data_IF_673463948335
#
_entry.id   IF_673463948335
#
_cell.length_a   1.000
_cell.length_b   1.000
_cell.length_c   1.000
_cell.angle_alpha   90.00
_cell.angle_beta   90.00
_cell.angle_gamma   90.00
#
_symmetry.space_group_name_H-M   'P 1'
#
loop_
_entity.id
_entity.type
_entity.pdbx_description
1 polymer ?
#
# COMPACT_ATOMS: atom_id res chain seq x y z
N UNK A 1 -21.09 1.83 -0.52
CA UNK A 1 -20.22 2.24 0.23
C UNK A 1 -19.04 0.88 -0.14
N UNK A 2 -17.71 1.75 0.05
CA UNK A 2 -16.54 0.61 -0.14
C UNK A 2 -16.49 -0.20 0.88
N UNK A 3 -16.39 0.27 2.40
CA UNK A 3 -16.62 -0.42 3.41
C UNK A 3 -17.98 -1.47 3.46
N UNK A 4 -18.16 -1.79 2.83
CA UNK A 4 -19.55 -3.07 2.58
C UNK A 4 -18.81 -4.49 1.96
N UNK A 5 -17.44 -4.58 1.40
CA UNK A 5 -16.62 -5.89 1.09
C UNK A 5 -16.01 -6.37 2.22
N UNK A 6 -15.21 -5.40 2.76
CA UNK A 6 -14.18 -5.42 3.49
C UNK A 6 -12.78 -5.87 2.49
N UNK A 7 -12.52 -5.36 1.72
CA UNK A 7 -11.41 -5.90 0.85
C UNK A 7 -11.00 -4.33 0.23
N UNK A 8 -9.57 -4.20 0.91
CA UNK A 8 -8.75 -3.62 1.08
C UNK A 8 -7.89 -2.78 -0.15
N UNK A 9 -7.78 -1.76 -0.41
CA UNK A 9 -7.42 -1.25 -1.71
C UNK A 9 -6.03 -0.44 -1.60
N UNK A 10 -5.21 -0.82 -1.94
CA UNK A 10 -3.54 -0.52 -2.08
C UNK A 10 -3.68 0.21 -3.60
N UNK A 11 -3.05 1.56 -3.40
CA UNK A 11 -3.41 2.73 -4.47
C UNK A 11 -1.71 3.16 -4.27
N UNK A 12 -1.06 2.90 -5.35
CA UNK A 12 0.12 3.56 -6.20
C UNK A 12 0.27 4.60 -7.03
N UNK A 13 0.83 5.68 -6.82
CA UNK A 13 0.45 6.67 -7.65
C UNK A 13 2.41 7.01 -8.09
N UNK A 14 2.14 7.41 -9.48
CA UNK A 14 3.36 7.56 -10.01
C UNK A 14 3.33 9.44 -9.86
N UNK A 15 4.52 9.96 -9.29
CA UNK A 15 4.38 11.62 -9.94
C UNK A 15 3.58 11.71 -8.57
N UNK A 16 3.45 13.44 -9.01
CA UNK A 16 2.44 14.17 -7.97
C UNK A 16 1.39 14.71 -8.91
N UNK A 17 0.33 14.33 -8.35
CA UNK A 17 -1.16 14.61 -8.95
C UNK A 17 -1.48 14.90 -7.61
N UNK A 18 -2.46 16.05 -7.38
CA UNK A 18 -3.01 16.29 -6.09
C UNK A 18 -3.97 15.77 -6.08
N UNK A 19 -4.52 16.06 -7.14
CA UNK A 19 -6.51 15.30 -7.29
C UNK A 19 -6.47 13.48 -6.87
N UNK A 20 -5.49 13.00 -7.87
CA UNK A 20 -5.14 11.60 -7.59
C UNK A 20 -4.72 11.82 -6.24
N UNK A 21 -3.81 11.87 -5.79
CA UNK A 21 -3.49 11.69 -3.98
C UNK A 21 -4.65 11.55 -3.53
N UNK A 22 -5.42 12.89 -3.44
CA UNK A 22 -5.99 13.43 -2.33
C UNK A 22 -7.22 11.83 -2.91
N UNK A 23 -7.95 11.74 -3.91
CA UNK A 23 -8.67 10.50 -4.15
C UNK A 23 -8.52 9.02 -3.95
N UNK A 24 -7.13 8.91 -4.08
CA UNK A 24 -6.26 7.58 -3.81
C UNK A 24 -6.48 7.17 -2.30
N UNK A 25 -5.71 8.43 -0.94
CA UNK A 25 -5.47 8.57 0.05
C UNK A 25 -7.03 8.41 0.79
N UNK A 26 -8.24 8.95 0.24
CA UNK A 26 -9.85 8.49 0.59
C UNK A 26 -10.22 6.99 0.52
N UNK A 27 -9.67 6.43 -0.40
CA UNK A 27 -10.24 5.20 -0.90
C UNK A 27 -9.31 4.26 -0.12
N UNK A 28 -8.17 4.44 0.10
CA UNK A 28 -7.54 3.17 0.53
C UNK A 28 -7.73 3.63 2.28
N UNK A 29 -8.41 4.57 2.63
CA UNK A 29 -8.90 4.80 3.94
C UNK A 29 -10.11 3.94 4.16
N UNK A 30 -10.88 4.46 3.52
CA UNK A 30 -12.14 3.90 3.19
C UNK A 30 -12.16 2.31 3.37
N UNK A 31 -11.23 1.45 2.78
CA UNK A 31 -11.13 0.27 2.45
C UNK A 31 -10.59 -0.41 3.43
N UNK A 32 -9.82 0.73 4.15
CA UNK A 32 -8.41 -0.19 5.45
C UNK A 32 -7.24 -0.75 4.88
N UNK A 33 -7.09 -0.23 3.31
CA UNK A 33 -6.00 -0.16 2.41
C UNK A 33 -4.97 0.52 2.29
N UNK A 34 -3.78 1.05 1.63
CA UNK A 34 -2.61 1.76 1.95
C UNK A 34 -2.57 2.69 0.78
N UNK A 35 -2.32 3.96 0.43
CA UNK A 35 -1.58 4.35 -0.48
C UNK A 35 -0.18 4.82 -0.80
N UNK A 36 0.78 5.03 -1.22
CA UNK A 36 1.98 5.06 -1.58
C UNK A 36 2.47 5.73 -2.87
N UNK A 37 3.43 6.89 -2.71
CA UNK A 37 3.75 7.64 -4.38
C UNK A 37 5.19 6.98 -4.16
N UNK A 38 5.07 6.50 -5.49
CA UNK A 38 6.43 5.57 -5.97
C UNK A 38 7.08 6.87 -7.07
N UNK A 39 8.67 6.57 -7.24
CA UNK A 39 8.90 7.40 -8.37
C UNK A 39 9.48 6.63 -9.64
N UNK A 40 9.05 6.93 -10.47
CA UNK A 40 9.07 6.71 -11.55
C UNK A 40 10.33 6.17 -12.69
N UNK A 41 11.72 6.83 -11.59
CA UNK A 41 12.96 6.47 -11.66
C UNK A 41 13.39 4.56 -11.07
N UNK A 42 12.30 3.77 -10.27
CA UNK A 42 12.33 2.89 -9.82
C UNK A 42 11.60 1.81 -10.08
N UNK A 43 11.14 1.03 -11.16
CA UNK A 43 10.51 -0.08 -11.10
C UNK A 43 10.93 -1.28 -10.29
N UNK A 44 11.82 -1.14 -9.40
CA UNK A 44 12.08 -2.19 -8.12
C UNK A 44 11.78 -1.39 -6.84
N UNK A 45 10.82 -0.32 -6.90
CA UNK A 45 10.43 0.31 -6.05
C UNK A 45 8.95 -0.41 -6.15
N UNK A 46 8.15 -0.11 -7.17
CA UNK A 46 7.31 -0.41 -7.69
C UNK A 46 6.70 -2.36 -7.02
N UNK A 47 7.91 -3.24 -7.61
CA UNK A 47 7.96 -4.18 -7.75
C UNK A 47 7.75 -4.96 -6.17
N UNK A 48 8.96 -4.28 -5.37
CA UNK A 48 8.92 -4.70 -4.23
C UNK A 48 7.32 -4.11 -3.40
N UNK A 49 6.87 -2.99 -3.66
CA UNK A 49 5.55 -2.68 -3.32
C UNK A 49 4.71 -3.76 -3.40
N UNK A 50 4.67 -4.18 -4.66
CA UNK A 50 3.75 -5.14 -5.41
C UNK A 50 3.89 -6.52 -4.39
N UNK A 51 5.43 -6.74 -4.10
CA UNK A 51 5.45 -7.94 -3.03
C UNK A 51 4.81 -8.15 -1.79
N UNK A 52 5.09 -6.54 -1.67
CA UNK A 52 4.57 -6.57 -0.20
C UNK A 52 2.97 -6.58 -0.09
N UNK A 53 2.14 -6.63 -1.09
CA UNK A 53 0.60 -6.35 -1.50
C UNK A 53 0.36 -7.99 -1.45
N UNK A 54 1.22 -8.89 -1.99
CA UNK A 54 1.45 -10.11 -2.72
C UNK A 54 1.27 -10.89 -1.31
N UNK A 55 2.59 -10.65 -0.31
CA UNK A 55 2.47 -11.28 1.29
C UNK A 55 1.36 -10.81 1.78
N UNK A 56 0.54 -9.98 2.02
CA UNK A 56 -0.32 -9.45 2.91
C UNK A 56 -1.32 -10.27 2.15
N UNK A 57 -1.52 -10.80 0.91
CA UNK A 57 -3.34 -11.20 0.49
C UNK A 57 -2.68 -12.44 0.80
N UNK A 58 -1.51 -13.52 0.69
CA UNK A 58 -0.93 -14.17 1.63
C UNK A 58 -1.18 -15.12 2.71
N UNK A 59 -0.70 -14.19 4.26
CA UNK A 59 -0.18 -14.26 4.97
C UNK A 59 -1.17 -13.24 5.94
N UNK A 60 -1.76 -12.34 5.55
CA UNK A 60 -2.15 -10.70 6.30
C UNK A 60 -1.34 -10.23 7.17
N UNK A 61 -1.74 -9.35 7.69
CA UNK A 61 -0.78 -8.59 8.74
C UNK A 61 0.15 -9.25 9.34
N UNK A 62 0.02 -9.99 9.96
CA UNK A 62 1.74 -10.74 10.30
C UNK A 62 2.76 -11.35 9.18
N UNK A 63 2.33 -11.61 8.44
CA UNK A 63 3.11 -12.17 7.06
C UNK A 63 3.93 -11.13 6.89
N UNK A 64 3.01 -9.70 6.12
CA UNK A 64 3.53 -8.41 6.07
C UNK A 64 4.75 -7.64 7.33
N UNK A 65 4.11 -7.75 8.67
CA UNK A 65 5.63 -7.47 9.36
C UNK A 65 6.49 -8.13 9.36
N UNK A 66 6.59 -9.66 9.38
CA UNK A 66 8.25 -10.15 9.04
C UNK A 66 8.76 -9.52 8.16
N UNK A 67 7.64 -9.71 6.94
CA UNK A 67 8.47 -8.96 5.57
C UNK A 67 9.32 -7.87 5.75
N UNK A 68 8.16 -6.70 6.30
CA UNK A 68 8.80 -5.19 6.33
C UNK A 68 10.08 -4.97 7.42
N UNK A 69 10.14 -6.35 8.24
CA UNK A 69 11.49 -5.81 8.82
C UNK A 69 12.39 -5.62 7.96
N UNK A 70 12.62 -6.18 7.08
CA UNK A 70 13.97 -6.46 6.01
C UNK A 70 13.37 -5.50 4.71
N UNK A 71 12.29 -4.87 4.30
CA UNK A 71 12.08 -4.38 3.40
C UNK A 71 12.15 -2.96 3.45
N UNK A 72 12.07 -2.15 2.20
CA UNK A 72 12.19 -1.04 1.96
C UNK A 72 11.39 -0.13 2.56
N UNK A 73 11.52 1.21 2.88
CA UNK A 73 10.51 2.39 3.56
C UNK A 73 9.33 2.39 3.00
N UNK A 74 9.43 1.98 1.79
CA UNK A 74 7.95 2.05 1.00
C UNK A 74 6.92 1.16 2.21
N UNK A 75 7.61 -0.33 1.99
CA UNK A 75 6.89 -1.46 2.32
C UNK A 75 6.55 -1.24 4.13
N UNK A 76 7.21 -0.54 4.67
CA UNK A 76 7.11 -0.07 6.13
C UNK A 76 6.42 0.68 6.45
N UNK A 77 6.14 1.90 4.81
CA UNK A 77 4.98 2.66 5.08
C UNK A 77 3.55 1.86 4.77
N UNK A 78 3.42 0.88 3.76
CA UNK A 78 2.16 -0.10 3.75
C UNK A 78 1.51 -0.43 5.31
N UNK A 79 3.00 -1.01 5.84
CA UNK A 79 2.37 -1.72 7.16
C UNK A 79 1.76 -0.80 8.08
N UNK A 80 2.83 0.43 8.26
CA UNK A 80 1.97 1.24 9.12
C UNK A 80 0.59 1.18 8.24
N UNK A 81 0.25 1.88 7.84
CA UNK A 81 -1.14 2.27 7.37
C UNK A 81 -2.12 0.83 7.64
N UNK A 82 -1.92 -0.15 7.52
CA UNK A 82 -2.95 -1.14 7.81
C UNK A 82 -2.77 -1.27 9.18
N UNK A 83 -1.90 -1.35 9.64
CA UNK A 83 -2.20 -1.05 11.37
C UNK A 83 -3.32 -0.38 11.82
N UNK A 84 -3.76 0.90 11.13
CA UNK A 84 -4.25 2.44 11.79
C UNK A 84 -6.00 1.57 12.00
#
# INVERSE_FOLDING_TARGET
KLGLLNVPLFMFQERHDPVAKAAFTELSRLSGGAYCQFDSASADQLKELLKAVAIYAAGGLKALQDFSAVASSGVKLIEQQLRK
#
